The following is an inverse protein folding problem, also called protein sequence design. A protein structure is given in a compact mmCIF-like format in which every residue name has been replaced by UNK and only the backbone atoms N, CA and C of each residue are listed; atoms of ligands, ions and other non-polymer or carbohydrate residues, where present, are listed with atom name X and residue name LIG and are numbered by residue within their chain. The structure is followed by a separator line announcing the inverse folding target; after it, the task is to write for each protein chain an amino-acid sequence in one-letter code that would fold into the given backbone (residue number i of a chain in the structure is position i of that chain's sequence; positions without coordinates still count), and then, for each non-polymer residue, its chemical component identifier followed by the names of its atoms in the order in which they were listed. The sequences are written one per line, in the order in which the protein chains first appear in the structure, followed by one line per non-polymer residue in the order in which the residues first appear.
data_IF_062908215685
#
_entry.id   IF_062908215685
#
_cell.length_a   1.000
_cell.length_b   1.000
_cell.length_c   1.000
_cell.angle_alpha   90.00
_cell.angle_beta   90.00
_cell.angle_gamma   90.00
#
_symmetry.space_group_name_H-M   'P 1'
#
loop_
_entity.id
_entity.type
_entity.pdbx_description
1 polymer ?
#
# COMPACT_ATOMS: atom_id res chain seq x y z
N UNK A 1 -9.84 -25.89 -9.31
CA UNK A 1 -8.35 -25.76 -9.83
C UNK A 1 -7.98 -24.26 -9.06
N UNK A 2 -8.90 -23.26 -9.37
CA UNK A 2 -8.62 -21.91 -9.56
C UNK A 2 -8.32 -21.58 -7.88
N UNK A 3 -9.47 -21.74 -7.29
CA UNK A 3 -9.58 -21.09 -5.76
C UNK A 3 -8.51 -21.74 -5.22
N UNK A 4 -7.92 -23.45 -5.25
CA UNK A 4 -6.39 -23.89 -4.43
C UNK A 4 -5.36 -22.86 -4.90
N UNK A 5 -5.41 -22.19 -6.43
CA UNK A 5 -4.17 -21.49 -6.49
C UNK A 5 -3.89 -20.00 -5.98
N UNK A 6 -5.44 -18.92 -5.46
CA UNK A 6 -5.77 -18.30 -5.42
C UNK A 6 -5.20 -18.31 -3.66
N UNK A 7 -5.83 -19.49 -2.88
CA UNK A 7 -5.70 -19.15 -1.81
C UNK A 7 -4.41 -19.76 -1.41
N UNK A 8 -3.57 -20.63 -2.22
CA UNK A 8 -2.11 -20.57 -1.86
C UNK A 8 -1.10 -19.40 -2.43
N UNK A 9 -1.40 -18.68 -3.25
CA UNK A 9 -0.76 -17.54 -3.49
C UNK A 9 -0.78 -16.29 -2.58
N UNK A 10 -2.28 -16.19 -2.15
CA UNK A 10 -2.63 -15.46 -1.01
C UNK A 10 -1.99 -15.52 0.53
N UNK A 11 -2.14 -17.08 0.76
CA UNK A 11 -0.92 -17.28 2.03
C UNK A 11 0.06 -17.19 1.55
N UNK A 12 0.67 -17.85 0.42
CA UNK A 12 2.33 -17.34 0.02
C UNK A 12 2.83 -16.33 0.60
N UNK A 13 1.69 -14.58 -0.24
CA UNK A 13 2.12 -13.37 0.30
C UNK A 13 1.89 -12.94 1.37
N UNK A 14 0.80 -13.67 2.55
CA UNK A 14 0.62 -13.23 3.82
C UNK A 14 1.69 -13.72 4.42
N UNK A 15 2.67 -14.71 4.27
CA UNK A 15 3.60 -15.62 5.00
C UNK A 15 4.56 -14.36 4.45
N UNK A 16 4.87 -14.35 3.47
CA UNK A 16 6.01 -13.70 3.19
C UNK A 16 5.59 -12.21 3.61
N UNK A 17 4.82 -11.70 4.05
CA UNK A 17 4.62 -10.29 4.30
C UNK A 17 4.98 -10.53 5.78
N UNK A 18 4.59 -11.19 6.40
CA UNK A 18 4.89 -11.85 7.99
C UNK A 18 6.15 -11.54 8.30
N UNK A 19 6.57 -12.62 7.47
CA UNK A 19 8.15 -13.24 7.93
C UNK A 19 9.30 -11.09 7.67
N UNK A 20 8.27 -10.67 6.45
CA UNK A 20 9.70 -9.70 6.38
C UNK A 20 9.67 -8.53 7.54
N UNK A 21 8.18 -8.54 8.06
CA UNK A 21 7.74 -7.51 9.24
C UNK A 21 8.27 -8.23 10.35
N UNK A 22 8.93 -9.58 10.71
CA UNK A 22 9.65 -10.14 11.59
C UNK A 22 10.59 -9.80 11.41
N UNK A 23 11.48 -9.95 10.54
CA UNK A 23 12.74 -9.61 9.97
C UNK A 23 13.59 -8.40 10.66
N UNK A 24 12.60 -7.31 9.94
CA UNK A 24 12.62 -6.04 9.84
C UNK A 24 12.85 -5.64 11.56
N UNK A 25 12.04 -5.77 12.28
CA UNK A 25 11.94 -5.67 13.78
C UNK A 25 12.96 -6.62 14.26
N UNK A 26 13.06 -7.42 13.88
CA UNK A 26 14.76 -8.28 14.43
C UNK A 26 15.93 -7.73 14.09
N UNK A 27 15.97 -6.69 13.32
CA UNK A 27 17.08 -5.96 12.57
C UNK A 27 17.54 -4.87 13.65
N UNK A 28 16.08 -4.34 13.63
CA UNK A 28 16.24 -3.39 14.78
C UNK A 28 16.65 -3.36 15.95
N UNK A 29 16.24 -4.44 16.99
CA UNK A 29 17.13 -4.91 17.66
C UNK A 29 18.25 -5.51 18.03
N UNK A 30 18.67 -6.33 17.10
CA UNK A 30 20.08 -6.04 16.58
C UNK A 30 21.04 -5.40 16.40
N UNK A 31 20.79 -4.53 15.77
CA UNK A 31 21.06 -2.92 15.81
C UNK A 31 21.48 -2.23 17.07
N UNK A 32 20.46 -2.04 17.90
CA UNK A 32 20.28 -1.59 19.00
C UNK A 32 20.81 -2.33 20.13
N UNK A 33 20.70 -3.73 20.27
CA UNK A 33 22.20 -4.11 21.19
C UNK A 33 23.53 -4.40 20.72
N UNK A 34 24.15 -4.66 19.45
CA UNK A 34 25.03 -3.80 19.62
C UNK A 34 25.54 -2.64 19.52
N UNK A 35 24.56 -1.42 19.56
CA UNK A 35 25.23 -0.15 19.56
C UNK A 35 24.28 0.43 21.16
N UNK A 36 24.14 -0.16 21.80
CA UNK A 36 23.76 -0.07 23.52
C UNK A 36 24.99 0.38 24.26
N UNK A 37 25.97 -0.65 24.04
CA UNK A 37 27.15 -0.15 25.03
C UNK A 37 28.08 0.83 24.81
N UNK A 38 28.01 1.61 23.19
CA UNK A 38 29.18 2.47 22.88
C UNK A 38 28.35 3.93 22.84
N UNK A 39 26.82 3.94 22.88
CA UNK A 39 26.24 5.26 22.40
C UNK A 39 25.13 5.17 23.48
N UNK A 40 25.15 4.85 24.54
CA UNK A 40 24.10 4.74 25.73
C UNK A 40 22.35 4.37 25.18
N UNK A 41 21.49 3.92 25.72
CA UNK A 41 20.06 3.70 25.25
C UNK A 41 19.59 4.91 24.63
N UNK A 42 19.95 5.94 24.96
CA UNK A 42 19.29 7.43 23.56
C UNK A 42 19.66 7.56 22.52
N UNK A 43 21.26 6.88 22.61
CA UNK A 43 22.03 7.35 20.77
C UNK A 43 21.61 5.68 20.05
N UNK A 44 22.06 4.65 20.65
CA UNK A 44 21.44 3.75 20.02
C UNK A 44 19.73 3.35 19.28
N UNK A 45 18.85 4.42 20.25
CA UNK A 45 17.62 4.21 19.73
C UNK A 45 17.41 5.58 18.26
N UNK A 46 18.19 6.54 18.60
CA UNK A 46 18.35 7.65 17.80
C UNK A 46 19.03 6.89 16.25
N UNK A 47 20.13 6.25 16.39
CA UNK A 47 20.76 5.39 15.06
C UNK A 47 20.10 4.67 14.67
N UNK A 48 19.16 3.64 15.37
CA UNK A 48 18.40 2.65 14.75
C UNK A 48 17.32 3.62 13.79
N UNK A 49 16.50 4.32 14.50
CA UNK A 49 15.57 5.24 13.54
C UNK A 49 16.42 6.00 12.48
N UNK A 50 17.30 6.62 12.73
CA UNK A 50 18.26 6.84 11.25
C UNK A 50 18.22 6.16 9.83
N UNK A 51 18.72 4.67 10.94
CA UNK A 51 18.40 3.60 9.72
C UNK A 51 17.80 3.23 9.01
N UNK A 52 16.21 3.00 9.48
CA UNK A 52 15.43 3.01 9.37
C UNK A 52 14.49 3.70 8.40
N UNK A 53 14.55 5.24 8.68
CA UNK A 53 14.54 6.58 8.20
C UNK A 53 15.32 6.27 6.68
N UNK A 54 16.01 5.85 6.68
CA UNK A 54 16.69 5.96 5.66
C UNK A 54 16.35 5.43 4.57
N UNK A 55 16.02 4.06 5.29
CA UNK A 55 15.34 2.65 3.85
C UNK A 55 14.32 3.38 4.08
N UNK A 56 13.20 3.77 4.44
CA UNK A 56 12.09 4.09 4.40
C UNK A 56 11.78 5.16 3.46
N UNK A 57 12.51 5.89 3.46
CA UNK A 57 12.87 7.48 2.72
C UNK A 57 13.24 7.07 1.43
N UNK A 58 14.18 5.91 0.52
CA UNK A 58 14.49 4.93 -0.44
C UNK A 58 13.40 4.03 -0.82
N UNK A 59 12.99 3.05 -0.04
CA UNK A 59 11.75 2.58 -0.56
C UNK A 59 10.62 3.93 -0.84
N UNK A 60 10.30 5.00 -0.06
CA UNK A 60 9.14 5.77 -0.99
C UNK A 60 9.15 6.57 -1.87
N UNK A 61 10.72 7.06 -2.18
CA UNK A 61 11.57 7.20 -3.27
C UNK A 61 10.88 6.17 -4.50
N UNK A 62 11.40 5.26 -4.54
CA UNK A 62 11.22 4.14 -5.28
C UNK A 62 10.23 3.86 -6.01
N UNK A 63 9.16 4.09 -4.43
CA UNK A 63 7.84 3.77 -5.07
C UNK A 63 6.96 4.89 -5.61
N UNK A 64 7.42 5.60 -5.20
CA UNK A 64 6.94 6.96 -6.06
C UNK A 64 7.51 7.29 -7.28
N UNK A 65 8.75 6.82 -7.74
CA UNK A 65 9.36 7.52 -9.26
C UNK A 65 8.28 6.11 -9.89
N UNK A 66 8.22 4.90 -9.47
CA UNK A 66 7.65 3.75 -9.90
C UNK A 66 5.84 4.08 -10.79
N UNK A 67 5.37 5.04 -9.57
CA UNK A 67 4.31 5.53 -9.37
C UNK A 67 4.07 6.30 -10.75
N UNK A 68 5.31 7.54 -11.15
CA UNK A 68 5.39 8.45 -11.95
C UNK A 68 5.57 7.61 -13.16
N UNK A 69 6.46 6.85 -13.44
CA UNK A 69 6.56 6.22 -14.46
C UNK A 69 5.81 5.51 -15.05
N UNK A 70 4.71 4.86 -14.61
CA UNK A 70 3.35 4.03 -14.73
C UNK A 70 2.11 5.42 -14.94
N UNK A 71 2.57 6.42 -14.88
CA UNK A 71 1.90 8.14 -14.79
C UNK A 71 2.18 8.67 -16.03
N UNK A 72 2.76 8.56 -17.24
CA UNK A 72 2.79 9.58 -18.39
C UNK A 72 1.50 9.59 -19.42
N UNK A 73 0.14 8.64 -19.00
CA UNK A 73 -1.13 9.26 -19.38
C UNK A 73 -1.60 10.03 -18.25
N UNK A 74 -2.24 10.78 -18.25
CA UNK A 74 -3.09 12.23 -18.41
C UNK A 74 -3.27 12.19 -17.08
N UNK A 75 -2.74 13.34 -15.99
CA UNK A 75 -3.86 14.35 -16.25
C UNK A 75 -5.18 15.07 -16.82
N UNK A 76 -6.18 14.30 -16.85
CA UNK A 76 -7.44 14.59 -17.05
C UNK A 76 -7.72 14.65 -16.15
N UNK A 77 -8.98 15.92 -15.80
CA UNK A 77 -9.91 16.12 -14.25
C UNK A 77 -10.91 14.77 -14.96
N UNK A 78 -11.17 14.55 -13.54
CA UNK A 78 -11.87 13.50 -13.55
C UNK A 78 -13.21 13.77 -14.08
N UNK A 79 -13.84 12.84 -15.04
CA UNK A 79 -15.02 12.92 -15.69
C UNK A 79 -16.13 11.68 -14.61
N UNK A 80 -17.59 12.02 -14.51
CA UNK A 80 -18.11 11.13 -13.68
C UNK A 80 -18.06 9.59 -14.21
N UNK A 81 -18.26 8.66 -13.18
CA UNK A 81 -17.81 7.27 -13.41
C UNK A 81 -18.54 6.59 -14.61
N UNK A 82 -18.42 6.45 -15.69
CA UNK A 82 -18.87 5.87 -16.58
C UNK A 82 -18.26 4.03 -16.97
N UNK A 83 -19.25 3.28 -17.10
CA UNK A 83 -18.59 1.56 -17.01
C UNK A 83 -17.36 1.46 -17.61
N UNK A 84 -16.70 1.90 -18.65
CA UNK A 84 -15.43 2.41 -19.11
C UNK A 84 -14.42 2.43 -18.20
N UNK A 85 -14.54 2.90 -16.81
CA UNK A 85 -13.36 2.99 -16.16
C UNK A 85 -13.31 1.82 -15.07
N UNK A 86 -14.24 1.21 -15.00
CA UNK A 86 -14.23 -0.32 -14.05
C UNK A 86 -13.45 -1.61 -15.01
N UNK A 87 -13.90 -1.52 -16.40
CA UNK A 87 -13.10 -1.93 -17.27
C UNK A 87 -11.54 -1.77 -17.38
N UNK A 88 -11.65 -0.77 -17.30
CA UNK A 88 -9.99 -0.15 -17.44
C UNK A 88 -9.27 -0.57 -16.05
N UNK A 89 -9.96 -0.49 -15.24
CA UNK A 89 -9.04 -0.91 -13.77
C UNK A 89 -9.07 -1.86 -13.87
N UNK A 90 -10.23 -3.00 -13.92
CA UNK A 90 -9.71 -4.36 -14.15
C UNK A 90 -8.59 -4.83 -15.26
N UNK A 91 -8.55 -4.41 -16.51
CA UNK A 91 -7.28 -4.53 -17.37
C UNK A 91 -6.75 -4.46 -16.70
N UNK A 92 -5.86 -3.16 -15.92
CA UNK A 92 -4.64 -2.86 -15.70
C UNK A 92 -4.46 -3.80 -14.23
N UNK A 93 -5.39 -4.01 -13.11
CA UNK A 93 -5.28 -5.12 -12.40
C UNK A 93 -4.43 -6.75 -12.34
N UNK A 94 -5.06 -6.68 -13.81
CA UNK A 94 -4.74 -8.32 -14.86
C UNK A 94 -3.24 -8.16 -15.58
N UNK A 95 -3.04 -6.69 -15.73
CA UNK A 95 -1.65 -6.24 -16.49
C UNK A 95 -0.26 -6.13 -15.66
N UNK A 96 -0.99 -5.66 -14.16
CA UNK A 96 0.10 -5.03 -13.67
C UNK A 96 -0.38 -5.89 -11.60
N UNK A 97 -0.58 -6.78 -11.54
CA UNK A 97 -0.98 -7.20 -10.38
C UNK A 97 0.08 -6.60 -9.04
N UNK A 98 1.46 -6.62 -9.11
CA UNK A 98 2.18 -6.30 -8.53
C UNK A 98 1.92 -4.78 -7.94
N UNK A 99 1.71 -3.96 -9.28
CA UNK A 99 1.67 -2.04 -8.94
C UNK A 99 0.40 -2.12 -8.44
N UNK A 100 -0.87 -3.14 -8.54
CA UNK A 100 -2.19 -2.80 -8.47
C UNK A 100 -2.64 -2.72 -7.05
N UNK A 101 -1.64 -3.87 -6.06
CA UNK A 101 -1.96 -3.86 -4.80
C UNK A 101 -1.30 -3.09 -4.33
N UNK A 102 -0.18 -2.71 -4.56
CA UNK A 102 0.81 -1.65 -3.92
C UNK A 102 -0.09 0.09 -4.07
N UNK A 103 -0.90 -0.17 -5.10
CA UNK A 103 -1.61 1.44 -5.16
C UNK A 103 -3.05 1.36 -4.56
N UNK A 104 -3.31 -0.08 -4.08
CA UNK A 104 -4.46 -0.31 -3.80
C UNK A 104 -4.06 0.36 -2.27
N UNK A 105 -3.14 -0.58 -1.60
CA UNK A 105 -2.57 -0.17 -0.61
C UNK A 105 -2.51 1.46 -0.06
N UNK A 106 -2.07 1.51 -0.91
CA UNK A 106 -1.54 3.31 -0.87
C UNK A 106 -2.81 4.09 -1.11
N UNK A 107 -3.88 3.99 -1.66
CA UNK A 107 -5.00 4.58 -1.90
C UNK A 107 -5.61 4.15 -0.90
N UNK A 108 -5.82 2.99 0.34
CA UNK A 108 -6.50 2.51 1.25
C UNK A 108 -6.17 3.29 2.39
N UNK A 109 -4.44 3.43 2.89
CA UNK A 109 -3.83 4.48 3.78
C UNK A 109 -4.17 6.03 3.74
N UNK A 110 -4.49 6.34 2.29
CA UNK A 110 -4.77 7.79 1.72
C UNK A 110 -5.95 8.13 2.33
N UNK A 111 -7.05 7.18 1.73
CA UNK A 111 -9.06 7.59 2.29
C UNK A 111 -8.51 7.65 3.76
N UNK A 112 -8.26 6.79 4.46
CA UNK A 112 -8.21 6.50 5.80
C UNK A 112 -7.93 8.15 6.60
N UNK A 113 -7.13 8.78 6.03
CA UNK A 113 -6.56 10.31 6.01
C UNK A 113 -7.48 11.49 6.04
N UNK A 114 -8.27 10.97 4.93
CA UNK A 114 -9.29 11.78 4.55
C UNK A 114 -11.13 11.88 4.60
N UNK A 115 -11.29 12.15 5.57
CA UNK A 115 -12.56 11.64 5.93
C UNK A 115 -13.95 12.37 5.05
N UNK A 116 -13.68 13.51 4.38
CA UNK A 116 -14.41 13.65 3.07
C UNK A 116 -14.11 12.64 1.73
N UNK A 117 -13.11 11.71 1.67
CA UNK A 117 -12.93 10.91 0.89
C UNK A 117 -13.44 10.17 1.39
N UNK A 118 -13.56 9.15 2.41
CA UNK A 118 -14.17 7.92 3.24
C UNK A 118 -16.14 8.32 2.90
N UNK A 119 -16.16 9.55 3.38
CA UNK A 119 -17.77 9.59 3.39
C UNK A 119 -18.49 9.48 2.31
N UNK A 120 -17.79 10.46 0.97
CA UNK A 120 -18.00 10.31 -0.17
C UNK A 120 -18.22 8.89 -0.63
N UNK A 121 -16.90 8.03 -0.91
CA UNK A 121 -16.94 6.58 -0.28
C UNK A 121 -18.30 5.42 -0.01
N UNK A 122 -18.10 5.80 1.09
CA UNK A 122 -19.19 5.11 1.79
C UNK A 122 -20.77 5.91 1.64
N UNK A 123 -21.04 6.68 1.03
CA UNK A 123 -22.09 7.74 0.15
C UNK A 123 -22.43 6.99 -1.27
N UNK A 124 -21.27 6.70 -1.65
CA UNK A 124 -21.36 5.66 -2.83
C UNK A 124 -21.87 4.59 -2.97
N UNK A 125 -21.12 3.35 -1.77
CA UNK A 125 -21.59 2.14 -1.70
C UNK A 125 -22.95 2.46 -1.08
N UNK A 126 -23.55 3.01 -0.33
CA UNK A 126 -24.75 3.18 -0.02
C UNK A 126 -25.70 3.68 -0.86
N UNK A 127 -25.35 4.88 -1.88
CA UNK A 127 -26.09 5.05 -2.68
C UNK A 127 -26.58 4.05 -3.75
N UNK A 128 -25.86 3.37 -3.99
CA UNK A 128 -25.64 1.79 -4.80
C UNK A 128 -27.05 0.92 -4.05
N UNK A 129 -27.09 1.28 -3.37
CA UNK A 129 -28.41 0.45 -2.55
C UNK A 129 -29.92 1.16 -2.75
N UNK A 130 -30.09 2.06 -3.05
CA UNK A 130 -31.35 2.45 -3.56
C UNK A 130 -32.13 2.22 -4.72
N UNK A 131 -32.98 1.02 -4.56
CA UNK A 131 -33.85 0.66 -5.40
C UNK A 131 -34.76 1.44 -6.08
N UNK A 132 -34.94 1.77 -7.38
CA UNK A 132 -36.16 2.53 -7.99
C UNK A 132 -37.53 1.92 -7.50
N UNK A 133 -37.84 3.23 -6.72
CA UNK A 133 -39.14 3.17 -6.65
C UNK A 133 -40.01 4.31 -7.62
N UNK A 134 -40.56 3.07 -8.93
CA UNK A 134 -41.84 3.97 -9.00
C UNK A 134 -43.17 3.59 -8.54
#
# INVERSE_FOLDING_TARGET
MIIRKVLRTTAAAALIGAAVLVSVVSAGFAVYAVLEPFVGVPGAAAIVAAIFSIIALIAGLVLADKAEDGGKHHHHHAPPPDAGFIARVIDLAKDKPILSSAAAIGAGVFFMRNPVLFAALAKAFMDTRAPDRD
#
